data_IF_508898885285
#
_entry.id   IF_508898885285
#
_cell.length_a   1.000
_cell.length_b   1.000
_cell.length_c   1.000
_cell.angle_alpha   90.00
_cell.angle_beta   90.00
_cell.angle_gamma   90.00
#
_symmetry.space_group_name_H-M   'P 1'
#
loop_
_entity.id
_entity.type
_entity.pdbx_description
1 polymer ?
#
# COMPACT_ATOMS: atom_id res chain seq x y z
N UNK A 1 -0.92 5.65 16.32
CA UNK A 1 -1.32 4.62 15.43
C UNK A 1 0.06 3.97 14.48
N UNK A 2 -0.06 2.64 13.96
CA UNK A 2 1.01 2.14 13.50
C UNK A 2 1.15 2.87 12.26
N UNK A 3 2.20 3.43 11.90
CA UNK A 3 2.05 3.79 10.06
C UNK A 3 1.45 2.61 9.16
N UNK A 4 0.91 3.23 8.59
CA UNK A 4 -0.01 3.04 7.38
C UNK A 4 1.03 2.51 5.86
N UNK A 5 1.66 1.34 5.68
CA UNK A 5 2.05 1.03 3.90
C UNK A 5 0.95 0.60 3.13
N UNK A 6 1.11 1.23 1.89
CA UNK A 6 -0.11 1.34 1.06
C UNK A 6 0.85 0.41 -0.02
N UNK A 7 0.66 -0.85 -0.43
CA UNK A 7 1.20 -1.99 -1.58
C UNK A 7 0.37 -1.30 -2.79
N UNK A 8 0.39 -1.00 -4.02
CA UNK A 8 -0.14 -0.12 -5.21
C UNK A 8 0.47 -1.36 -6.28
N UNK A 9 -0.72 -1.84 -6.71
CA UNK A 9 0.23 -2.90 -8.46
C UNK A 9 -1.30 -2.63 -9.00
N UNK A 10 -0.89 -2.53 -10.48
CA UNK A 10 -1.94 -3.12 -11.62
C UNK A 10 -2.16 -4.53 -12.44
N UNK A 11 -1.80 -5.12 -11.47
CA UNK A 11 -1.65 -6.35 -10.94
C UNK A 11 -1.80 -7.02 -10.30
N UNK A 12 -1.35 -8.07 -9.45
CA UNK A 12 -1.76 -9.15 -8.26
C UNK A 12 -0.91 -8.66 -6.73
N UNK A 13 -0.02 -7.65 -7.29
CA UNK A 13 0.28 -7.38 -6.34
C UNK A 13 1.59 -7.89 -5.21
N UNK A 14 1.14 -9.51 -5.67
CA UNK A 14 2.44 -10.01 -5.71
C UNK A 14 3.65 -9.87 -4.93
N UNK A 15 4.26 -9.23 -6.23
CA UNK A 15 6.05 -9.19 -5.92
C UNK A 15 6.13 -7.68 -5.48
N UNK A 16 4.93 -6.74 -5.48
CA UNK A 16 5.20 -5.62 -4.94
C UNK A 16 5.00 -5.65 -3.11
N UNK A 17 4.20 -6.57 -2.59
CA UNK A 17 4.25 -7.41 -1.68
C UNK A 17 5.77 -7.99 -1.09
N UNK A 18 6.09 -8.46 -1.87
CA UNK A 18 7.12 -9.51 -1.11
C UNK A 18 8.24 -8.32 -0.92
N UNK A 19 8.50 -7.34 -2.17
CA UNK A 19 9.41 -6.44 -1.62
C UNK A 19 8.89 -5.58 -0.46
N UNK A 20 7.93 -5.08 -0.29
CA UNK A 20 7.53 -4.50 1.03
C UNK A 20 7.94 -5.58 2.37
N UNK A 21 7.79 -6.56 2.06
CA UNK A 21 7.98 -7.56 3.52
C UNK A 21 9.67 -7.46 3.68
N UNK A 22 10.06 -7.32 2.62
CA UNK A 22 11.65 -7.86 2.73
C UNK A 22 12.56 -6.79 3.55
N UNK A 23 11.71 -5.29 2.60
CA UNK A 23 12.05 -4.29 3.44
C UNK A 23 11.75 -3.67 5.19
N UNK A 24 10.39 -3.91 5.26
CA UNK A 24 9.87 -3.31 6.39
C UNK A 24 10.42 -4.22 7.22
N UNK A 25 11.25 -5.64 7.24
CA UNK A 25 11.64 -6.18 8.02
C UNK A 25 13.02 -5.64 8.58
N UNK A 26 13.37 -4.96 8.22
CA UNK A 26 14.61 -4.16 8.16
C UNK A 26 14.53 -3.13 9.70
N UNK A 27 13.36 -2.67 9.96
CA UNK A 27 13.24 -2.01 11.05
C UNK A 27 12.53 -2.79 12.18
N UNK A 28 13.04 -2.17 12.89
CA UNK A 28 12.15 -2.47 14.55
C UNK A 28 10.83 -1.71 15.08
N UNK A 29 9.74 -2.01 13.87
CA UNK A 29 8.58 -1.32 14.19
C UNK A 29 7.60 -2.04 13.64
N UNK A 30 6.44 -2.01 14.20
CA UNK A 30 5.25 -2.47 13.34
C UNK A 30 4.56 -1.58 12.26
N UNK A 31 3.97 -1.90 11.24
CA UNK A 31 3.23 -1.28 10.09
C UNK A 31 2.10 -2.10 9.92
N UNK A 32 1.07 -1.21 9.66
CA UNK A 32 -0.48 -1.36 9.11
C UNK A 32 0.14 -2.08 7.34
N UNK A 33 -0.43 -3.16 7.09
CA UNK A 33 -0.36 -2.61 5.58
C UNK A 33 -1.62 -3.07 4.74
N UNK A 34 -1.48 -2.46 3.66
CA UNK A 34 -2.80 -2.47 2.79
C UNK A 34 -2.99 -2.76 1.47
N UNK A 35 -2.99 -3.68 0.62
CA UNK A 35 -3.13 -4.07 -0.56
C UNK A 35 -4.07 -3.45 -1.47
N UNK A 36 -3.42 -2.91 -2.81
CA UNK A 36 -4.74 -2.42 -3.30
C UNK A 36 -4.08 -3.09 -5.07
N UNK A 37 -4.51 -3.98 -5.47
CA UNK A 37 -4.04 -4.91 -6.67
C UNK A 37 -4.85 -4.22 -7.40
N UNK A 38 -4.60 -4.50 -8.56
CA UNK A 38 -5.72 -4.53 -9.91
C UNK A 38 -6.10 -2.73 -10.21
N UNK A 39 -5.02 -1.84 -10.00
CA UNK A 39 -5.22 -0.16 -10.04
C UNK A 39 -4.23 0.03 -11.86
N UNK A 40 -5.22 -0.59 -12.50
CA UNK A 40 -4.66 -0.59 -14.42
C UNK A 40 -5.94 0.46 -14.58
N UNK A 41 -6.51 1.23 -14.56
CA UNK A 41 -7.52 2.21 -15.00
C UNK A 41 -7.10 3.36 -14.15
N UNK A 42 -7.38 4.80 -14.80
CA UNK A 42 -7.37 6.24 -14.55
C UNK A 42 -8.30 6.29 -12.65
N UNK A 43 -9.37 5.48 -12.87
CA UNK A 43 -10.13 5.61 -12.06
C UNK A 43 -10.12 5.06 -11.07
N UNK A 44 -9.59 3.42 -10.60
CA UNK A 44 -8.92 3.36 -9.62
C UNK A 44 -7.85 3.77 -8.87
N UNK A 45 -7.10 3.88 -9.78
CA UNK A 45 -5.41 5.29 -9.17
C UNK A 45 -6.20 5.97 -8.51
N UNK A 46 -7.08 7.00 -9.20
CA UNK A 46 -8.04 8.50 -7.99
C UNK A 46 -8.82 8.11 -6.99
N UNK A 47 -9.22 6.85 -6.93
CA UNK A 47 -9.90 6.13 -5.71
C UNK A 47 -8.90 5.47 -5.02
N UNK A 48 -7.57 5.18 -5.04
CA UNK A 48 -6.43 4.61 -4.54
C UNK A 48 -5.98 6.14 -3.91
N UNK A 49 -5.92 7.03 -4.79
CA UNK A 49 -5.42 7.92 -3.84
C UNK A 49 -6.45 9.09 -3.03
N UNK A 50 -7.36 8.51 -3.07
CA UNK A 50 -8.49 9.13 -1.95
C UNK A 50 -8.20 8.34 -0.73
N UNK A 51 -8.31 7.21 -0.79
CA UNK A 51 -8.09 6.17 0.23
C UNK A 51 -6.77 6.66 1.21
N UNK A 52 -5.28 6.84 0.18
CA UNK A 52 -4.09 6.90 1.15
C UNK A 52 -4.62 8.66 1.66
N UNK A 53 -4.96 9.09 0.87
CA UNK A 53 -5.05 10.95 1.40
C UNK A 53 -6.12 10.51 2.68
N UNK A 54 -7.17 9.94 2.84
CA UNK A 54 -7.77 9.63 4.27
C UNK A 54 -7.49 8.97 5.03
N UNK A 55 -6.34 7.78 4.88
CA UNK A 55 -5.32 7.26 5.79
C UNK A 55 -4.15 8.44 6.57
N UNK A 56 -4.11 9.20 5.85
CA UNK A 56 -2.84 10.36 6.20
C UNK A 56 -3.48 11.39 6.80
N UNK A 57 -4.96 11.98 7.16
CA UNK A 57 -5.70 13.11 7.56
C UNK A 57 -5.77 12.45 9.50
N UNK A 58 -5.89 11.13 9.14
CA UNK A 58 -6.06 10.47 10.62
C UNK A 58 -4.82 9.56 11.61
#
# INVERSE_FOLDING_TARGET
MLPTVFIVSDGTGITAETFAHSILSQFDQKFRLVRVPFVDSLDKAYSTVEKINEAAVH
#
